data_IF_482331132773
#
_entry.id   IF_482331132773
#
_cell.length_a   1.000
_cell.length_b   1.000
_cell.length_c   1.000
_cell.angle_alpha   90.00
_cell.angle_beta   90.00
_cell.angle_gamma   90.00
#
_symmetry.space_group_name_H-M   'P 1'
#
loop_
_entity.id
_entity.type
_entity.pdbx_description
1 polymer ?
#
# COMPACT_ATOMS: atom_id res chain seq x y z
N UNK A 1 -2.95 -11.10 11.89
CA UNK A 1 -4.42 -10.16 12.61
C UNK A 1 -4.40 -8.86 12.81
N UNK A 2 -4.90 -7.90 12.57
CA UNK A 2 -4.58 -6.48 13.17
C UNK A 2 -5.95 -6.25 14.08
N UNK A 3 -7.17 -7.07 13.96
CA UNK A 3 -7.47 -7.05 15.32
C UNK A 3 -9.01 -5.71 14.89
N UNK A 4 -8.71 -5.62 13.72
CA UNK A 4 -10.13 -4.88 13.37
C UNK A 4 -12.03 -5.32 13.69
N UNK A 5 -12.72 -4.68 13.54
CA UNK A 5 -14.11 -4.85 13.82
C UNK A 5 -14.62 -5.76 12.20
N UNK A 6 -13.98 -6.07 11.29
CA UNK A 6 -14.59 -7.04 10.60
C UNK A 6 -14.30 -8.15 10.87
N UNK A 7 -15.46 -9.12 10.35
CA UNK A 7 -15.24 -10.77 9.85
C UNK A 7 -14.42 -11.66 9.89
N UNK A 8 -13.90 -10.67 8.56
CA UNK A 8 -13.12 -11.49 7.27
C UNK A 8 -11.84 -10.78 7.47
N UNK A 9 -10.52 -11.71 7.25
CA UNK A 9 -9.67 -11.08 6.73
C UNK A 9 -8.37 -11.93 6.79
N UNK A 10 -6.77 -11.67 6.68
CA UNK A 10 -5.93 -12.56 6.33
C UNK A 10 -4.87 -12.04 7.30
N UNK A 11 -4.00 -12.95 7.67
CA UNK A 11 -2.88 -12.32 9.02
C UNK A 11 -1.95 -12.01 8.34
N UNK A 12 -1.42 -11.58 7.32
CA UNK A 12 -0.57 -11.31 6.63
C UNK A 12 1.04 -12.38 6.78
N UNK A 13 2.02 -12.37 6.71
CA UNK A 13 2.98 -12.95 6.66
C UNK A 13 4.54 -12.06 6.71
N UNK A 14 5.05 -12.30 7.88
CA UNK A 14 6.70 -12.00 7.83
C UNK A 14 6.90 -13.11 8.11
N UNK A 15 7.50 -13.61 7.21
CA UNK A 15 8.75 -15.00 7.41
C UNK A 15 9.72 -15.23 8.07
N UNK A 16 9.35 -15.98 8.98
CA UNK A 16 10.74 -16.39 10.05
C UNK A 16 11.56 -17.51 9.45
N UNK A 17 12.57 -18.26 10.48
CA UNK A 17 13.01 -19.37 10.23
C UNK A 17 11.90 -20.59 10.05
N UNK A 18 11.45 -20.22 11.02
CA UNK A 18 10.37 -21.77 11.33
C UNK A 18 9.62 -22.24 9.89
N UNK A 19 8.93 -20.79 9.38
CA UNK A 19 8.33 -20.57 8.28
C UNK A 19 8.77 -21.28 6.38
N UNK A 20 10.49 -21.18 6.71
CA UNK A 20 11.37 -21.32 5.74
C UNK A 20 11.59 -22.55 5.40
N UNK A 21 12.29 -23.32 6.83
CA UNK A 21 12.39 -24.98 7.33
C UNK A 21 11.30 -25.27 6.71
N UNK A 22 9.88 -25.13 7.04
CA UNK A 22 8.66 -25.85 6.90
C UNK A 22 8.07 -25.68 5.37
N UNK A 23 8.25 -24.67 4.69
CA UNK A 23 8.19 -24.40 3.29
C UNK A 23 8.93 -24.90 1.91
N UNK A 24 10.45 -24.81 2.54
CA UNK A 24 11.75 -25.28 1.53
C UNK A 24 12.49 -26.28 1.90
N UNK A 25 12.48 -26.66 3.31
CA UNK A 25 12.98 -27.94 4.10
C UNK A 25 14.16 -27.15 4.51
N UNK A 26 14.75 -28.01 5.54
CA UNK A 26 15.97 -27.73 6.37
C UNK A 26 17.48 -27.12 5.35
N UNK A 27 18.29 -25.98 5.74
CA UNK A 27 19.29 -25.78 4.43
C UNK A 27 18.83 -25.73 3.33
N UNK A 28 17.76 -25.32 2.80
CA UNK A 28 17.03 -25.26 1.45
C UNK A 28 16.73 -24.01 1.28
N UNK A 29 16.78 -22.76 1.84
CA UNK A 29 16.58 -21.47 1.75
C UNK A 29 17.94 -20.64 1.61
N UNK A 30 18.86 -19.87 1.22
CA UNK A 30 19.56 -18.87 1.69
C UNK A 30 19.59 -17.71 1.95
N UNK A 31 20.70 -16.44 2.42
CA UNK A 31 20.56 -15.53 2.62
C UNK A 31 20.10 -14.47 1.96
N UNK A 32 20.16 -14.73 0.28
CA UNK A 32 18.97 -14.16 -0.88
C UNK A 32 17.77 -14.24 -0.34
N UNK A 33 17.38 -14.92 0.17
CA UNK A 33 15.48 -15.00 0.17
C UNK A 33 15.01 -14.07 1.02
N UNK A 34 16.14 -13.38 2.18
CA UNK A 34 15.77 -12.29 2.99
C UNK A 34 16.37 -10.53 2.25
N UNK A 35 16.96 -11.04 1.50
CA UNK A 35 18.04 -9.54 0.73
C UNK A 35 16.34 -8.96 0.06
N UNK A 36 15.45 -10.22 -0.69
CA UNK A 36 14.24 -10.51 -1.18
C UNK A 36 13.01 -9.40 0.09
N UNK A 37 13.15 -10.21 1.16
CA UNK A 37 12.14 -9.24 1.76
C UNK A 37 12.25 -8.40 2.32
N UNK A 38 13.69 -7.29 2.14
CA UNK A 38 13.43 -6.03 2.68
C UNK A 38 13.37 -4.82 1.81
N UNK A 39 12.69 -5.40 0.71
CA UNK A 39 12.53 -4.69 -0.63
C UNK A 39 11.02 -5.37 -0.52
N UNK A 40 10.16 -5.76 0.42
CA UNK A 40 9.05 -6.55 0.35
C UNK A 40 8.34 -7.28 -0.79
N UNK A 41 9.29 -8.16 -1.41
CA UNK A 41 9.24 -9.07 -1.99
C UNK A 41 9.08 -10.21 -1.51
N UNK A 42 9.50 -11.50 -2.18
CA UNK A 42 9.77 -12.75 -1.29
C UNK A 42 8.10 -13.68 -0.72
N UNK A 43 8.66 -13.61 0.43
CA UNK A 43 7.42 -14.32 1.18
C UNK A 43 7.21 -13.26 2.43
N UNK A 44 7.26 -12.02 2.10
CA UNK A 44 6.21 -11.21 3.09
C UNK A 44 5.27 -10.70 2.19
N UNK A 45 3.92 -11.02 3.13
CA UNK A 45 2.77 -10.45 2.61
C UNK A 45 1.86 -9.89 3.46
N UNK A 46 1.12 -8.70 3.03
CA UNK A 46 0.38 -7.71 3.56
C UNK A 46 -0.61 -7.73 3.27
N UNK A 47 -1.56 -7.27 4.12
CA UNK A 47 -3.44 -6.60 3.50
C UNK A 47 -3.11 -5.33 3.15
N UNK A 48 -3.86 -4.79 2.51
CA UNK A 48 -4.02 -3.17 2.36
C UNK A 48 -4.40 -2.45 3.76
N UNK A 49 -5.59 -3.17 4.63
CA UNK A 49 -5.24 -2.68 5.70
C UNK A 49 -4.27 -2.52 6.78
N UNK A 50 -3.45 -3.80 6.42
CA UNK A 50 -1.92 -3.89 7.23
C UNK A 50 -0.92 -2.42 7.00
N UNK A 51 -0.83 -1.95 5.46
CA UNK A 51 -0.43 -1.24 5.09
C UNK A 51 -0.58 -0.09 5.25
N UNK A 52 -2.16 0.35 5.79
CA UNK A 52 -2.50 1.28 5.71
C UNK A 52 -2.14 1.95 7.47
N UNK A 53 -2.52 0.60 8.03
CA UNK A 53 -2.32 1.06 9.40
C UNK A 53 -0.46 1.37 10.11
N UNK A 54 0.13 0.48 8.87
CA UNK A 54 1.46 0.75 9.07
C UNK A 54 1.86 2.16 8.79
N UNK A 55 1.60 2.52 7.56
CA UNK A 55 1.73 4.18 7.07
C UNK A 55 0.70 5.08 8.11
N UNK A 56 -0.16 4.69 8.93
CA UNK A 56 -0.39 5.08 10.51
C UNK A 56 0.56 5.41 11.57
N UNK A 57 1.06 4.25 11.76
CA UNK A 57 1.84 4.09 12.74
C UNK A 57 3.46 4.98 12.36
N UNK A 58 3.71 5.57 10.77
CA UNK A 58 5.08 6.14 10.84
C UNK A 58 4.64 7.41 10.85
N UNK A 59 3.47 7.72 10.67
CA UNK A 59 2.92 9.30 10.40
C UNK A 59 2.97 9.44 11.54
N UNK A 60 2.21 8.48 12.54
CA UNK A 60 2.51 8.78 14.19
C UNK A 60 3.39 8.79 14.73
N UNK A 61 4.45 8.72 14.26
CA UNK A 61 6.23 8.77 14.56
C UNK A 61 5.88 7.51 15.72
N UNK A 62 5.33 6.40 15.70
CA UNK A 62 5.99 5.00 16.07
C UNK A 62 4.32 4.72 16.95
N UNK A 63 3.74 5.50 17.05
CA UNK A 63 1.89 4.74 17.63
C UNK A 63 1.32 4.54 16.26
N UNK A 64 0.09 3.46 16.71
CA UNK A 64 -1.41 3.76 16.01
C UNK A 64 -2.20 2.40 16.71
N UNK A 65 -3.67 3.25 16.70
CA UNK A 65 -4.17 2.67 16.98
C UNK A 65 -5.23 1.38 16.55
N UNK A 66 -5.76 0.07 17.21
CA UNK A 66 -6.13 -0.99 16.08
C UNK A 66 -7.35 0.00 15.15
N UNK A 67 -6.93 -0.26 13.57
CA UNK A 67 -8.34 0.16 13.04
C UNK A 67 -9.52 -0.35 12.96
N UNK A 68 -10.79 0.31 13.04
CA UNK A 68 -11.98 0.29 13.08
C UNK A 68 -12.94 1.04 12.27
N UNK A 69 -13.68 0.53 12.18
CA UNK A 69 -14.78 1.16 11.04
C UNK A 69 -16.47 1.65 11.67
N UNK A 70 -16.84 0.90 12.75
CA UNK A 70 -17.67 1.47 13.91
C UNK A 70 -17.55 2.23 14.46
N UNK A 71 -18.11 4.05 14.65
CA UNK A 71 -17.74 5.11 14.91
C UNK A 71 -18.83 4.94 16.58
N UNK A 72 -20.05 4.34 16.53
CA UNK A 72 -21.26 4.78 16.92
C UNK A 72 -21.55 3.14 16.90
N UNK A 73 -22.08 3.17 18.41
CA UNK A 73 -22.98 2.04 18.98
C UNK A 73 -24.23 2.41 19.41
N UNK A 74 -25.21 2.33 19.19
CA UNK A 74 -27.01 3.00 19.88
C UNK A 74 -26.63 4.36 20.40
N UNK A 75 -25.67 5.28 19.04
CA UNK A 75 -25.59 6.97 19.41
C UNK A 75 -24.51 7.10 20.18
N UNK A 76 -23.52 6.17 20.71
CA UNK A 76 -22.67 6.59 22.06
C UNK A 76 -21.00 5.97 21.23
N UNK A 77 -19.96 6.87 21.29
CA UNK A 77 -18.76 6.53 20.57
C UNK A 77 -18.32 5.06 20.82
N UNK A 78 -17.83 4.48 20.38
CA UNK A 78 -16.87 2.94 20.45
C UNK A 78 -16.31 3.05 21.54
N UNK A 79 -16.42 2.98 22.66
CA UNK A 79 -14.84 3.38 24.08
C UNK A 79 -14.46 2.45 24.41
N UNK A 80 -14.07 1.25 23.19
CA UNK A 80 -13.26 -0.25 23.50
C UNK A 80 -11.76 0.57 23.80
N UNK A 81 -11.01 -0.01 24.96
CA UNK A 81 -9.77 0.01 25.56
C UNK A 81 -9.03 -0.71 23.60
N UNK A 82 -9.31 -1.20 23.13
CA UNK A 82 -8.67 -2.00 21.82
C UNK A 82 -8.32 -0.88 20.58
N UNK A 83 -9.44 -0.31 20.67
CA UNK A 83 -9.93 0.92 19.41
C UNK A 83 -9.37 2.38 20.03
N UNK A 84 -9.34 2.75 21.44
CA UNK A 84 -9.31 4.02 21.95
C UNK A 84 -7.71 3.90 22.90
N UNK A 85 -6.77 2.72 22.86
CA UNK A 85 -5.34 3.17 23.63
C UNK A 85 -4.43 2.69 22.63
N UNK A 86 -3.31 3.60 22.38
CA UNK A 86 -2.25 3.41 21.14
C UNK A 86 -1.33 2.52 21.64
N UNK A 87 -1.05 1.82 20.23
CA UNK A 87 -0.35 0.47 20.12
C UNK A 87 1.21 1.14 20.35
N UNK A 88 2.40 0.62 20.50
CA UNK A 88 4.07 1.35 20.30
C UNK A 88 4.69 0.49 19.78
N UNK A 89 4.93 0.75 18.29
CA UNK A 89 5.83 0.32 17.75
C UNK A 89 7.30 -0.05 18.40
N UNK A 90 8.14 -1.06 18.08
CA UNK A 90 9.36 -1.65 18.89
C UNK A 90 10.51 -0.61 18.37
N UNK A 91 10.20 0.70 17.23
CA UNK A 91 10.81 1.06 16.91
C UNK A 91 11.40 3.16 17.54
N UNK A 92 12.70 3.08 17.94
CA UNK A 92 13.06 4.21 18.35
C UNK A 92 12.18 5.37 17.69
N UNK A 93 11.93 6.70 18.30
CA UNK A 93 11.19 7.52 17.79
C UNK A 93 12.10 8.30 16.92
N UNK A 94 13.44 8.31 17.57
CA UNK A 94 14.62 8.88 16.73
C UNK A 94 14.41 9.03 14.75
N UNK A 95 14.43 7.74 14.28
CA UNK A 95 14.33 6.82 13.30
C UNK A 95 13.04 7.13 12.67
N UNK A 96 11.64 7.52 12.63
CA UNK A 96 10.56 8.51 11.92
C UNK A 96 11.16 9.50 10.95
N UNK A 97 11.57 10.39 11.97
CA UNK A 97 12.27 11.42 11.12
C UNK A 97 12.80 11.59 9.75
N UNK A 98 14.22 10.46 9.59
CA UNK A 98 14.66 10.64 8.57
C UNK A 98 13.71 9.64 7.78
N UNK A 99 13.13 8.69 7.83
CA UNK A 99 11.74 7.82 7.44
C UNK A 99 10.75 9.02 6.86
N UNK A 100 10.06 9.69 7.60
CA UNK A 100 9.15 10.32 7.36
C UNK A 100 9.36 11.52 6.12
N UNK A 101 11.14 12.21 6.09
CA UNK A 101 11.58 12.71 4.98
C UNK A 101 11.76 11.86 3.61
N UNK A 102 12.27 11.13 3.85
CA UNK A 102 12.26 10.28 2.24
C UNK A 102 10.93 9.89 1.61
N UNK A 103 9.94 9.76 2.52
CA UNK A 103 9.00 9.95 2.05
C UNK A 103 7.83 10.85 1.77
N UNK A 104 8.41 12.22 2.23
CA UNK A 104 7.83 13.71 1.45
C UNK A 104 8.68 13.98 0.67
N UNK A 105 10.20 13.44 0.52
CA UNK A 105 11.02 13.54 -1.07
C UNK A 105 10.85 12.75 -2.11
N UNK A 106 9.89 11.87 -1.47
CA UNK A 106 9.29 10.69 -3.15
C UNK A 106 8.14 11.78 -3.80
N UNK A 107 7.46 12.66 -3.13
CA UNK A 107 6.65 13.43 -3.59
C UNK A 107 7.66 14.88 -4.44
N UNK A 108 8.93 15.22 -3.61
CA UNK A 108 9.80 16.54 -4.53
C UNK A 108 10.54 16.54 -5.27
N UNK A 109 11.02 15.22 -5.07
CA UNK A 109 12.79 14.99 -6.15
C UNK A 109 12.31 13.56 -6.28
N UNK A 110 11.05 12.44 -5.93
CA UNK A 110 11.45 11.10 -6.24
C UNK A 110 10.05 10.85 -7.30
N UNK A 111 9.98 9.14 -7.52
CA UNK A 111 8.30 8.68 -8.22
C UNK A 111 7.47 9.17 -8.27
N UNK A 112 6.86 10.45 -6.94
CA UNK A 112 5.63 10.88 -7.34
C UNK A 112 5.59 12.43 -7.55
N UNK A 113 6.64 12.92 -7.81
CA UNK A 113 6.46 14.11 -8.25
C UNK A 113 5.51 14.92 -9.24
N UNK A 114 5.00 14.32 -9.92
CA UNK A 114 4.12 14.85 -10.80
C UNK A 114 2.40 14.80 -9.66
N UNK A 115 2.45 13.71 -8.92
CA UNK A 115 1.34 13.81 -7.64
C UNK A 115 1.28 14.62 -6.74
N UNK A 116 2.02 15.61 -6.60
CA UNK A 116 1.59 16.53 -5.63
C UNK A 116 0.66 17.38 -6.10
N UNK A 117 -0.05 18.03 -4.45
CA UNK A 117 -1.32 19.04 -4.30
C UNK A 117 -0.91 20.33 -3.66
N UNK A 118 -1.00 21.20 -4.47
CA UNK A 118 -0.93 22.60 -4.15
C UNK A 118 -1.26 22.89 -2.67
N UNK A 119 -0.39 23.22 -1.65
CA UNK A 119 -0.48 23.81 -0.76
C UNK A 119 -0.38 22.55 0.30
N UNK A 120 -0.42 20.93 -0.01
CA UNK A 120 -0.57 20.25 1.22
C UNK A 120 1.42 19.01 1.32
N UNK A 121 1.87 19.40 2.34
CA UNK A 121 2.80 17.92 2.40
C UNK A 121 2.44 16.99 2.38
N UNK A 122 3.02 15.69 1.43
CA UNK A 122 2.58 14.90 1.40
C UNK A 122 4.30 13.88 1.59
N UNK A 123 3.90 12.84 2.58
CA UNK A 123 4.80 11.83 2.49
C UNK A 123 4.09 10.40 2.57
N UNK A 124 4.85 9.94 1.44
CA UNK A 124 4.15 8.34 0.87
C UNK A 124 5.03 7.19 0.09
N UNK A 125 4.82 6.37 -0.08
CA UNK A 125 6.02 5.36 -1.25
C UNK A 125 5.26 4.97 -2.25
N UNK A 126 5.51 4.80 -3.19
CA UNK A 126 5.46 3.84 -4.58
C UNK A 126 5.65 2.56 -4.27
N UNK A 127 5.00 1.35 -4.46
CA UNK A 127 5.33 0.26 -4.21
C UNK A 127 4.77 -0.74 -5.78
N UNK A 128 5.98 -1.62 -6.42
CA UNK A 128 5.29 -2.41 -7.49
C UNK A 128 5.28 -3.98 -7.06
N UNK A 129 4.45 -4.64 -7.25
CA UNK A 129 4.06 -6.00 -6.65
C UNK A 129 4.24 -6.97 -8.03
N UNK A 130 5.23 -7.57 -8.08
CA UNK A 130 5.12 -8.83 -9.13
C UNK A 130 3.87 -9.28 -8.99
N UNK A 131 3.22 -9.90 -10.38
CA UNK A 131 2.26 -10.94 -10.39
C UNK A 131 2.71 -12.04 -11.31
N UNK A 132 2.21 -13.10 -10.93
CA UNK A 132 2.85 -14.38 -11.50
C UNK A 132 1.51 -15.59 -11.65
N UNK A 133 1.26 -15.84 -12.56
CA UNK A 133 0.09 -16.87 -13.25
C UNK A 133 1.06 -18.61 -13.29
N UNK A 134 0.09 -19.46 -13.91
CA UNK A 134 0.31 -20.23 -14.53
C UNK A 134 0.07 -20.40 -15.81
N UNK A 135 0.20 -20.28 -17.07
CA UNK A 135 -0.08 -20.56 -18.70
C UNK A 135 0.28 -21.91 -18.91
N UNK A 136 -0.53 -22.84 -19.72
CA UNK A 136 -0.46 -24.29 -19.93
C UNK A 136 1.04 -24.52 -19.49
N UNK A 137 0.87 -24.42 -18.20
CA UNK A 137 2.07 -25.21 -17.15
C UNK A 137 3.00 -24.44 -16.55
N UNK A 138 3.28 -23.33 -17.48
CA UNK A 138 4.22 -22.49 -16.91
C UNK A 138 4.28 -21.23 -16.58
N UNK A 139 4.94 -20.91 -15.79
CA UNK A 139 4.89 -19.66 -14.80
C UNK A 139 5.03 -18.26 -15.65
N UNK A 140 4.07 -17.90 -16.12
CA UNK A 140 4.43 -16.25 -16.92
C UNK A 140 3.87 -15.29 -15.59
N UNK A 141 4.84 -14.34 -16.19
CA UNK A 141 4.25 -12.78 -15.65
C UNK A 141 3.22 -12.11 -16.04
N UNK A 142 2.46 -11.70 -15.34
CA UNK A 142 1.55 -10.58 -15.42
C UNK A 142 1.86 -9.24 -15.27
N UNK A 143 0.99 -8.29 -15.97
CA UNK A 143 1.24 -7.10 -15.19
C UNK A 143 1.04 -6.39 -13.82
N UNK A 144 1.84 -6.06 -13.33
CA UNK A 144 2.48 -5.84 -11.97
C UNK A 144 1.05 -5.13 -11.61
N UNK A 145 1.17 -4.69 -10.13
CA UNK A 145 -0.35 -4.26 -8.78
C UNK A 145 0.99 -2.97 -8.51
N UNK A 146 -0.15 -2.30 -8.73
CA UNK A 146 0.50 -1.01 -8.70
C UNK A 146 0.01 0.05 -6.79
N UNK A 147 0.75 -0.14 -5.82
CA UNK A 147 0.59 0.32 -4.36
C UNK A 147 0.85 1.20 -4.61
N UNK A 148 0.66 2.21 -3.39
CA UNK A 148 0.76 3.28 -3.01
C UNK A 148 0.29 3.42 -1.56
N UNK A 149 1.54 4.06 -0.75
CA UNK A 149 0.54 4.25 1.04
C UNK A 149 1.28 5.76 0.78
N UNK A 150 0.51 6.62 1.83
CA UNK A 150 0.90 8.08 2.09
C UNK A 150 -0.03 8.20 3.12
N UNK A 151 0.45 9.46 3.72
CA UNK A 151 -0.37 10.42 4.33
C UNK A 151 -0.02 12.08 4.52
N UNK A 152 -1.12 12.76 4.87
CA UNK A 152 -0.79 13.73 4.82
C UNK A 152 -1.94 14.57 5.73
N UNK A 153 -1.43 16.02 6.13
CA UNK A 153 -0.33 16.57 6.39
C UNK A 153 0.90 16.17 6.56
N UNK A 154 2.22 16.39 6.53
CA UNK A 154 3.19 15.50 7.02
C UNK A 154 3.54 16.20 8.52
N UNK A 155 3.35 16.78 9.22
CA UNK A 155 3.57 17.71 10.07
C UNK A 155 2.44 17.54 11.21
N UNK A 156 1.46 17.44 10.55
CA UNK A 156 0.20 17.48 11.36
C UNK A 156 -0.90 16.03 10.45
N UNK A 157 -0.49 14.90 10.68
CA UNK A 157 -1.48 13.80 9.77
C UNK A 157 -2.50 13.79 9.97
N UNK A 158 -3.42 13.67 9.08
CA UNK A 158 -5.09 13.30 9.70
C UNK A 158 -5.54 12.15 8.67
N UNK A 159 -4.98 12.20 7.64
CA UNK A 159 -5.21 11.06 6.71
C UNK A 159 -4.08 9.84 6.78
N UNK A 160 -4.47 8.56 6.72
CA UNK A 160 -3.35 7.97 6.23
C UNK A 160 -3.70 6.51 5.40
N UNK A 161 -3.59 6.54 4.38
CA UNK A 161 -4.24 5.26 3.27
C UNK A 161 -3.12 4.35 2.74
N UNK A 162 -3.32 3.32 2.42
CA UNK A 162 -2.89 2.03 1.18
C UNK A 162 -3.94 2.07 0.08
N UNK A 163 -3.62 2.47 -1.28
CA UNK A 163 -3.84 2.26 -2.56
C UNK A 163 -3.39 0.88 -2.87
N UNK A 164 -4.16 0.04 -3.58
CA UNK A 164 -3.71 -1.38 -4.03
C UNK A 164 -4.65 -1.71 -5.75
N UNK A 165 -3.88 -1.38 -6.71
CA UNK A 165 -4.68 -1.66 -7.94
C UNK A 165 -4.27 -3.03 -8.75
N UNK A 166 -5.13 -4.37 -8.81
CA UNK A 166 -4.49 -4.98 -9.36
C UNK A 166 -4.08 -4.83 -11.11
N UNK A 167 -3.10 -5.28 -11.53
CA UNK A 167 -2.92 -5.30 -12.96
C UNK A 167 -2.47 -3.56 -13.23
N UNK A 168 -2.47 -2.90 -12.00
CA UNK A 168 -2.20 -1.62 -12.42
C UNK A 168 -0.52 -1.54 -12.67
N UNK A 169 -0.26 -1.58 -13.16
CA UNK A 169 1.59 -1.24 -13.33
C UNK A 169 2.34 -0.75 -12.15
N UNK A 170 3.25 0.17 -12.31
CA UNK A 170 3.60 0.97 -11.33
C UNK A 170 2.40 1.81 -10.50
N UNK A 171 3.45 1.76 -9.10
CA UNK A 171 3.18 2.48 -7.76
C UNK A 171 2.26 3.84 -8.10
N UNK A 172 2.88 4.60 -9.30
CA UNK A 172 3.03 6.04 -9.29
C UNK A 172 1.37 6.25 -10.10
N UNK A 173 1.50 5.15 -11.36
CA UNK A 173 0.57 5.33 -12.40
C UNK A 173 -0.62 4.71 -12.04
N UNK A 174 -1.59 4.59 -11.50
CA UNK A 174 -3.27 4.36 -10.54
C UNK A 174 -3.04 4.61 -9.21
N UNK A 175 -1.90 3.53 -8.26
CA UNK A 175 -2.63 3.46 -7.34
C UNK A 175 -2.27 5.42 -6.34
N UNK A 176 -0.77 5.52 -7.30
CA UNK A 176 -0.47 7.28 -6.71
C UNK A 176 -1.19 8.24 -7.06
N UNK A 177 -2.36 8.29 -7.92
CA UNK A 177 -2.90 9.28 -8.86
C UNK A 177 -4.38 8.88 -8.12
N UNK A 178 -4.65 7.86 -7.56
CA UNK A 178 -5.45 7.84 -6.72
C UNK A 178 -5.70 8.39 -5.13
N UNK A 179 -4.58 7.75 -4.84
CA UNK A 179 -4.21 8.65 -3.29
C UNK A 179 -4.17 9.99 -3.60
N UNK A 180 -3.24 10.76 -4.18
CA UNK A 180 -3.76 11.95 -4.19
C UNK A 180 -5.23 12.49 -4.25
N UNK A 181 -5.92 12.03 -5.28
CA UNK A 181 -7.36 12.21 -5.44
C UNK A 181 -8.47 12.10 -4.09
N UNK A 182 -7.80 10.63 -3.54
CA UNK A 182 -8.35 10.43 -2.12
C UNK A 182 -7.99 11.84 -0.78
N UNK A 183 -6.76 12.04 -0.65
CA UNK A 183 -6.22 13.22 0.43
C UNK A 183 -6.72 14.42 0.08
N UNK A 184 -6.67 15.04 -1.17
CA UNK A 184 -7.01 16.68 -1.84
C UNK A 184 -8.57 16.46 -1.29
N UNK A 185 -9.43 15.09 -1.84
CA UNK A 185 -11.31 15.52 -1.44
C UNK A 185 -10.57 15.17 -0.10
N UNK A 186 -10.47 14.27 0.86
CA UNK A 186 -10.60 14.49 2.50
C UNK A 186 -10.09 15.43 3.08
N UNK A 187 -9.03 16.58 2.95
CA UNK A 187 -8.38 17.00 3.39
C UNK A 187 -9.18 18.62 2.92
N UNK A 188 -9.63 18.89 1.74
CA UNK A 188 -10.33 20.19 0.99
C UNK A 188 -12.05 20.14 1.27
N UNK A 189 -12.48 19.36 1.17
CA UNK A 189 -13.41 18.71 1.07
C UNK A 189 -13.81 18.45 -1.12
N UNK A 190 -13.10 19.16 -1.71
CA UNK A 190 -12.91 18.84 -3.17
C UNK A 190 -11.78 18.13 -3.95
N UNK A 191 -12.03 18.35 -5.42
CA UNK A 191 -10.91 17.56 -6.42
C UNK A 191 -10.56 18.91 -6.68
N UNK A 192 -9.52 19.72 -7.13
CA UNK A 192 -9.33 20.47 -8.47
C UNK A 192 -8.46 20.07 -9.51
N UNK A 193 -8.05 18.82 -9.24
CA UNK A 193 -7.77 18.03 -10.85
C UNK A 193 -8.76 17.31 -11.38
N UNK A 194 -9.82 17.86 -11.99
CA UNK A 194 -11.10 17.46 -12.56
C UNK A 194 -10.29 16.58 -13.31
N UNK A 195 -9.80 16.82 -14.51
CA UNK A 195 -9.17 15.97 -15.26
C UNK A 195 -8.11 14.71 -14.98
N UNK A 196 -7.91 14.59 -13.80
CA UNK A 196 -7.18 13.50 -13.37
C UNK A 196 -8.46 12.50 -12.35
N UNK A 197 -9.43 13.45 -11.82
CA UNK A 197 -10.65 12.43 -11.23
C UNK A 197 -11.31 11.67 -12.58
N UNK A 198 -11.93 12.46 -13.25
CA UNK A 198 -12.23 11.71 -14.63
C UNK A 198 -11.42 11.01 -15.51
N UNK A 199 -10.49 11.02 -15.43
CA UNK A 199 -9.46 9.95 -16.13
C UNK A 199 -9.44 8.94 -15.35
N UNK A 200 -9.42 8.91 -13.86
CA UNK A 200 -9.49 7.63 -13.29
C UNK A 200 -10.84 6.86 -12.85
N UNK A 201 -11.97 7.51 -13.18
CA UNK A 201 -13.32 7.29 -13.07
C UNK A 201 -13.33 6.71 -14.50
N UNK A 202 -13.06 7.07 -15.94
CA UNK A 202 -13.24 6.66 -16.94
C UNK A 202 -12.29 5.37 -17.73
N UNK A 203 -11.00 5.30 -17.23
CA UNK A 203 -10.12 4.50 -17.55
C UNK A 203 -10.64 3.08 -16.66
N UNK A 204 -10.35 2.08 -17.61
CA UNK A 204 -10.60 0.66 -17.43
C UNK A 204 -9.27 0.42 -17.56
N UNK A 205 -9.18 -1.33 -16.56
CA UNK A 205 -8.10 -2.44 -17.33
C UNK A 205 -9.00 -3.61 -17.57
N UNK A 206 -10.13 -3.95 -18.49
CA UNK A 206 -10.50 -4.75 -18.63
C UNK A 206 -9.49 -5.39 -19.96
N UNK A 207 -9.42 -4.64 -20.31
CA UNK A 207 -8.24 -5.21 -21.90
C UNK A 207 -7.31 -5.82 -20.71
N UNK A 208 -6.40 -5.23 -19.56
CA UNK A 208 -4.77 -5.69 -19.30
C UNK A 208 -5.27 -7.17 -18.34
N UNK A 209 -6.46 -7.53 -17.62
CA UNK A 209 -7.05 -8.49 -17.09
C UNK A 209 -7.63 -9.26 -18.20
N UNK A 210 -7.35 -9.26 -19.62
CA UNK A 210 -8.09 -10.28 -20.87
C UNK A 210 -6.86 -10.56 -21.31
N UNK A 211 -6.05 -10.09 -21.24
CA UNK A 211 -4.41 -10.73 -21.82
C UNK A 211 -3.91 -11.99 -21.31
N UNK A 212 -4.21 -12.92 -20.75
CA UNK A 212 -3.66 -14.00 -19.91
C UNK A 212 -4.44 -15.14 -20.80
N UNK A 213 -5.76 -14.70 -20.47
CA UNK A 213 -6.94 -15.54 -22.04
C UNK A 213 -7.08 -15.34 -23.16
N UNK A 214 -6.17 -14.32 -24.00
CA UNK A 214 -6.79 -13.88 -24.85
C UNK A 214 -5.58 -15.40 -26.25
N UNK A 215 -5.13 -16.03 -25.51
CA UNK A 215 -4.07 -17.00 -26.87
C UNK A 215 -3.38 -16.05 -27.16
N UNK A 216 -2.59 -15.24 -27.33
CA UNK A 216 -1.74 -14.44 -27.93
C UNK A 216 -0.50 -14.08 -26.84
N UNK A 217 0.84 -13.50 -27.67
CA UNK A 217 1.52 -13.17 -27.10
C UNK A 217 1.30 -11.72 -26.49
N UNK A 218 1.51 -11.04 -25.34
CA UNK A 218 1.08 -10.05 -24.24
C UNK A 218 2.64 -9.39 -23.76
N UNK A 219 2.88 -8.47 -23.84
CA UNK A 219 4.05 -7.36 -23.56
C UNK A 219 3.51 -7.20 -21.98
N UNK A 220 4.40 -7.34 -21.14
CA UNK A 220 3.53 -6.25 -19.62
C UNK A 220 4.48 -5.22 -19.66
N UNK A 221 3.59 -4.16 -18.28
CA UNK A 221 4.08 -3.33 -18.21
C UNK A 221 3.98 -2.12 -19.29
N UNK A 222 3.55 -2.34 -20.74
CA UNK A 222 3.63 -1.69 -21.94
C UNK A 222 3.01 0.29 -20.83
N UNK A 223 4.18 0.98 -21.92
CA UNK A 223 3.75 2.67 -21.74
C UNK A 223 2.40 3.17 -22.46
N UNK A 224 1.23 2.94 -21.96
CA UNK A 224 -0.09 2.73 -22.50
C UNK A 224 -0.61 3.61 -20.79
N UNK A 225 -0.06 5.09 -21.23
CA UNK A 225 -0.47 6.02 -20.42
C UNK A 225 -1.80 7.20 -20.87
#
# INVERSE_FOLDING_TARGET
>A
YLGYDLPTGRKGRVPDKSYYDRVYGDNRWASSFIISNSIGQGEVAATPVQLANMTAAIANRGYYYTPHIIKKIAGEPVNSARYTTPNYTTIDKKHFGPVVQGMADVYTKGTAKWLQIPGIEIAGKTGTVENFTKIDGVRTQLTDHSIFVAFAPVDNPEIALAVYIEHGYYGARYAGHIASLLIEKYLKGEITRTDLEKRMLEKTLEAEYAKPYSGEEFKINEYVW
#
